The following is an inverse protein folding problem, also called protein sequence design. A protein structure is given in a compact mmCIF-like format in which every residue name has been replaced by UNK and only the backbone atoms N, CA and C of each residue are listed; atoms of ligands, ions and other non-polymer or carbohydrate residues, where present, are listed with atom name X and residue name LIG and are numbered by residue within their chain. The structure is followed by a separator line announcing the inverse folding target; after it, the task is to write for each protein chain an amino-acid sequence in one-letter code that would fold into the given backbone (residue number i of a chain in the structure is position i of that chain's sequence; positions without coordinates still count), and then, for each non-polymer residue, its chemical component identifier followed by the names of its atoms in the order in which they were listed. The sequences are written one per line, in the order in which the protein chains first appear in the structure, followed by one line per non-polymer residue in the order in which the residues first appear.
data_IF_129959788389
#
_entry.id   IF_129959788389
#
_cell.length_a   1.000
_cell.length_b   1.000
_cell.length_c   1.000
_cell.angle_alpha   90.00
_cell.angle_beta   90.00
_cell.angle_gamma   90.00
#
_symmetry.space_group_name_H-M   'P 1'
#
loop_
_entity.id
_entity.type
_entity.pdbx_description
1 polymer ?
#
# COMPACT_ATOMS: atom_id res chain seq x y z
N UNK A 1 18.16 -11.67 -0.75
CA UNK A 1 17.21 -10.99 -1.76
C UNK A 1 16.12 -11.31 -1.50
N UNK A 2 14.91 -9.94 -1.36
CA UNK A 2 13.76 -10.09 -1.41
C UNK A 2 12.61 -10.65 -2.45
N UNK A 3 11.92 -11.73 -2.15
CA UNK A 3 10.89 -11.69 -3.33
C UNK A 3 10.07 -10.82 -3.62
N UNK A 4 9.54 -10.64 -4.99
CA UNK A 4 8.59 -9.94 -5.50
C UNK A 4 7.24 -10.95 -5.39
N UNK A 5 6.52 -10.50 -4.46
CA UNK A 5 5.41 -10.80 -4.44
C UNK A 5 4.07 -10.69 -5.71
N UNK A 6 3.34 -12.20 -5.77
CA UNK A 6 2.22 -11.57 -6.87
C UNK A 6 0.97 -11.72 -5.59
N UNK A 7 0.64 -11.95 -4.38
CA UNK A 7 -0.17 -11.40 -3.75
C UNK A 7 -0.98 -10.09 -3.64
N UNK A 8 -2.03 -9.86 -3.79
CA UNK A 8 -2.83 -8.79 -3.66
C UNK A 8 -3.01 -7.84 -2.05
N UNK A 9 -2.62 -8.62 -0.85
CA UNK A 9 -2.96 -8.22 0.24
C UNK A 9 -1.34 -7.46 1.05
N UNK A 10 -1.67 -6.50 1.26
CA UNK A 10 -0.40 -5.23 1.68
C UNK A 10 0.05 -5.98 3.58
N UNK A 11 -1.25 -6.58 4.40
CA UNK A 11 -0.50 -7.72 5.40
C UNK A 11 0.63 -8.83 4.95
N UNK A 12 0.13 -9.45 3.98
CA UNK A 12 1.25 -10.35 3.37
C UNK A 12 1.94 -10.15 3.04
N UNK A 13 1.94 -8.75 2.50
CA UNK A 13 3.56 -7.58 1.88
C UNK A 13 4.72 -8.03 2.63
N UNK A 14 4.24 -7.33 4.44
CA UNK A 14 4.94 -6.91 5.56
C UNK A 14 5.36 -8.50 5.98
N UNK A 15 4.24 -9.45 6.50
CA UNK A 15 4.42 -10.43 7.61
C UNK A 15 5.57 -11.42 6.51
N UNK A 16 5.70 -11.21 5.38
CA UNK A 16 6.33 -12.52 4.31
C UNK A 16 7.37 -11.12 3.64
N UNK A 17 8.12 -10.15 4.28
CA UNK A 17 8.84 -9.44 4.06
C UNK A 17 9.72 -9.31 2.66
N UNK A 18 8.73 -9.00 1.28
CA UNK A 18 8.14 -9.01 0.12
C UNK A 18 8.39 -7.19 -0.33
N UNK A 19 9.54 -7.34 -1.39
CA UNK A 19 9.84 -5.96 -1.39
C UNK A 19 8.17 -5.08 -1.89
N UNK A 20 7.88 -3.98 -1.08
CA UNK A 20 7.14 -2.79 -1.36
C UNK A 20 7.56 -1.66 -1.85
N UNK A 21 7.01 -0.93 -2.88
CA UNK A 21 7.34 0.21 -3.31
C UNK A 21 6.59 0.69 -2.93
N UNK A 22 7.35 1.94 -1.52
CA UNK A 22 6.48 2.94 -0.96
C UNK A 22 5.29 4.02 -2.21
N UNK A 23 4.31 3.78 -1.58
CA UNK A 23 3.46 5.12 -2.42
C UNK A 23 2.44 5.80 -1.34
N UNK A 24 3.02 5.44 -0.33
CA UNK A 24 2.35 5.88 0.82
C UNK A 24 2.05 7.58 0.93
N UNK A 25 2.74 8.41 0.25
CA UNK A 25 3.32 9.50 0.26
C UNK A 25 1.59 10.08 -0.13
N UNK A 26 1.83 9.13 -1.85
CA UNK A 26 1.15 9.30 -2.71
C UNK A 26 -0.67 9.61 -2.06
N UNK A 27 -0.99 8.30 -1.80
CA UNK A 27 -1.83 7.60 -0.53
C UNK A 27 -2.81 8.66 -0.24
N UNK A 28 -1.97 9.47 0.91
CA UNK A 28 -2.01 10.83 1.66
C UNK A 28 -2.66 12.06 0.27
N UNK A 29 -1.89 11.80 -0.53
CA UNK A 29 -2.34 12.86 -1.47
C UNK A 29 -3.73 12.94 -1.93
N UNK A 30 -3.85 11.48 -2.60
CA UNK A 30 -5.02 10.96 -3.20
C UNK A 30 -6.60 11.03 -2.15
N UNK A 31 -6.48 10.49 -1.25
CA UNK A 31 -7.36 10.55 -0.27
C UNK A 31 -8.32 11.74 0.35
N UNK A 32 -7.49 13.25 -0.05
CA UNK A 32 -8.00 14.13 -0.06
C UNK A 32 -8.80 14.78 -1.50
N UNK A 33 -8.82 14.24 -2.42
CA UNK A 33 -9.56 14.24 -3.42
C UNK A 33 -10.71 13.28 -3.07
N UNK A 34 -12.18 13.91 -4.11
CA UNK A 34 -13.48 13.37 -3.85
C UNK A 34 -13.69 12.13 -4.72
N UNK A 35 -12.71 12.04 -5.80
CA UNK A 35 -13.01 11.22 -6.58
C UNK A 35 -11.98 10.72 -7.22
N UNK A 36 -11.21 9.63 -7.64
CA UNK A 36 -10.01 9.16 -7.33
C UNK A 36 -10.25 8.19 -9.01
N UNK A 37 -9.68 8.15 -9.84
CA UNK A 37 -9.26 7.06 -11.14
C UNK A 37 -8.24 6.57 -11.21
N UNK A 38 -8.33 5.59 -10.57
CA UNK A 38 -6.76 4.73 -10.41
C UNK A 38 -6.50 4.24 -11.89
N UNK A 39 -5.84 4.52 -13.56
CA UNK A 39 -5.32 4.30 -14.27
C UNK A 39 -4.13 3.59 -14.53
N UNK A 40 -4.25 2.18 -14.88
CA UNK A 40 -3.05 1.00 -15.43
C UNK A 40 -3.27 -0.18 -15.57
N UNK A 41 -2.64 -0.82 -16.39
CA UNK A 41 -2.79 -2.17 -17.03
C UNK A 41 -3.13 -3.40 -16.02
N UNK A 42 -3.61 -4.36 -17.02
CA UNK A 42 -3.54 -5.60 -15.76
C UNK A 42 -2.58 -6.10 -14.71
N UNK A 43 -2.48 -6.17 -13.69
CA UNK A 43 -1.45 -6.89 -12.81
C UNK A 43 -0.55 -5.95 -12.40
N UNK A 44 -1.12 -4.45 -12.57
CA UNK A 44 0.03 -3.25 -12.21
C UNK A 44 -0.56 -2.71 -10.79
N UNK A 45 -0.40 -3.95 -9.90
CA UNK A 45 -0.94 -3.56 -8.46
C UNK A 45 -2.15 -2.64 -7.73
N UNK A 46 -3.14 -2.79 -8.81
CA UNK A 46 -3.98 -1.91 -9.31
C UNK A 46 -5.12 -2.10 -7.61
N UNK A 47 -5.48 -3.44 -7.36
CA UNK A 47 -6.14 -3.94 -5.75
C UNK A 47 -4.95 -4.23 -5.00
N UNK A 48 -3.41 -4.21 -4.86
CA UNK A 48 -2.53 -4.44 -4.18
C UNK A 48 -2.84 -2.52 -3.43
N UNK A 49 -2.68 -1.30 -4.08
CA UNK A 49 -2.83 -0.46 -3.39
C UNK A 49 -4.14 0.28 -2.79
N UNK A 50 -5.62 -0.65 -3.38
CA UNK A 50 -6.12 -0.52 -2.66
C UNK A 50 -6.33 -1.18 -0.94
N UNK A 51 -5.71 -1.99 -0.88
CA UNK A 51 -5.85 -3.41 0.11
C UNK A 51 -4.79 -2.63 1.33
N UNK A 52 -3.81 -1.96 0.99
CA UNK A 52 -2.87 -1.14 1.31
C UNK A 52 -3.67 0.07 2.21
N UNK A 53 -4.19 1.40 1.57
CA UNK A 53 -5.25 2.33 1.77
C UNK A 53 -6.50 1.67 2.60
N UNK A 54 -7.18 0.24 2.48
CA UNK A 54 -8.02 -0.13 3.37
C UNK A 54 -7.29 -0.59 4.40
N UNK A 55 -5.97 -1.13 4.80
CA UNK A 55 -5.64 -2.07 5.97
C UNK A 55 -4.88 -0.56 6.61
N UNK A 56 -4.72 0.60 5.77
CA UNK A 56 -4.25 2.17 6.70
C UNK A 56 -5.58 2.50 7.30
N UNK A 57 -6.51 2.33 6.90
CA UNK A 57 -7.66 2.85 7.70
C UNK A 57 -8.22 2.24 8.66
N UNK A 58 -8.15 0.70 8.36
CA UNK A 58 -8.68 -0.08 9.33
C UNK A 58 -7.82 -0.48 10.59
N UNK A 59 -6.36 -0.41 10.17
CA UNK A 59 -5.21 -0.38 11.33
C UNK A 59 -4.67 0.26 11.91
N UNK A 60 -4.68 1.39 10.96
CA UNK A 60 -3.62 2.53 11.02
C UNK A 60 -1.70 2.71 10.62
N UNK A 61 -1.18 3.32 11.36
CA UNK A 61 0.04 3.32 10.62
C UNK A 61 1.12 1.65 11.26
N UNK A 62 0.42 1.65 12.70
CA UNK A 62 1.27 0.23 13.39
C UNK A 62 0.41 -1.00 13.29
N UNK A 63 0.34 -1.93 12.59
CA UNK A 63 1.70 -2.70 13.05
C UNK A 63 2.57 -2.75 11.55
N UNK A 64 1.60 -2.43 10.36
CA UNK A 64 2.44 -2.83 9.33
C UNK A 64 2.59 -1.87 8.44
N UNK A 65 2.83 -0.21 8.60
CA UNK A 65 3.36 0.53 7.78
C UNK A 65 5.03 1.27 8.35
N UNK A 66 5.25 0.49 8.86
CA UNK A 66 7.05 0.56 8.84
C UNK A 66 7.84 0.28 8.57
N UNK A 67 8.49 1.46 8.08
CA UNK A 67 9.35 2.15 6.88
C UNK A 67 9.21 2.16 6.06
N UNK A 68 7.77 2.68 5.71
CA UNK A 68 6.96 3.37 4.50
C UNK A 68 7.24 4.93 5.14
N UNK A 69 7.01 5.95 4.10
CA UNK A 69 6.92 7.66 4.22
C UNK A 69 5.50 7.50 5.39
N UNK A 70 4.44 7.20 5.47
CA UNK A 70 3.57 7.59 6.57
C UNK A 70 3.43 7.23 7.52
N UNK A 71 4.25 6.07 7.94
CA UNK A 71 4.56 5.43 9.16
C UNK A 71 5.73 6.90 9.79
N UNK A 72 6.36 8.11 9.54
CA UNK A 72 6.70 9.05 10.14
C UNK A 72 5.77 10.57 10.02
N UNK A 73 4.43 10.37 10.30
CA UNK A 73 3.62 11.05 9.70
C UNK A 73 2.32 11.42 10.54
#
# INVERSE_FOLDING_TARGET
MKDISSTGSFINFYLNNYIYVDKTQYIRDLIKLERVFISRPRRFGKSLTLDTIATLFETGVEPYFKGTWIYDK
#
